data_IF_678688768440
#
_entry.id   IF_678688768440
#
_cell.length_a   1.000
_cell.length_b   1.000
_cell.length_c   1.000
_cell.angle_alpha   90.00
_cell.angle_beta   90.00
_cell.angle_gamma   90.00
#
_symmetry.space_group_name_H-M   'P 1'
#
loop_
_entity.id
_entity.type
_entity.pdbx_description
1 polymer ?
#
# COMPACT_ATOMS: atom_id res chain seq x y z
N UNK A 1 13.61 12.20 -0.46
CA UNK A 1 13.94 11.86 -1.63
C UNK A 1 12.28 12.10 -2.40
N UNK A 2 11.03 12.39 -1.78
CA UNK A 2 10.20 12.42 -2.46
C UNK A 2 10.08 14.39 -2.78
N UNK A 3 10.61 14.79 -2.12
CA UNK A 3 10.53 16.62 -2.56
C UNK A 3 11.51 17.31 -3.90
N UNK A 4 12.96 16.30 -3.42
CA UNK A 4 13.64 16.44 -4.87
C UNK A 4 13.24 16.01 -6.00
N UNK A 5 12.33 14.98 -6.16
CA UNK A 5 12.00 14.12 -7.01
C UNK A 5 10.14 15.15 -7.42
N UNK A 6 9.79 16.05 -6.54
CA UNK A 6 8.82 16.90 -6.84
C UNK A 6 9.36 18.48 -7.92
N UNK A 7 10.76 18.24 -7.27
CA UNK A 7 11.43 19.62 -7.53
C UNK A 7 12.09 19.46 -8.83
N UNK A 8 12.59 17.69 -9.05
CA UNK A 8 12.89 18.09 -10.95
C UNK A 8 11.98 17.44 -12.16
N UNK A 9 10.73 17.11 -11.64
CA UNK A 9 9.74 17.12 -12.53
C UNK A 9 9.00 18.64 -13.08
N UNK A 10 9.58 19.89 -12.32
CA UNK A 10 9.21 20.94 -12.77
C UNK A 10 10.29 22.01 -13.64
N UNK A 11 11.15 20.77 -13.47
CA UNK A 11 12.20 21.10 -15.26
C UNK A 11 11.93 20.38 -16.22
N UNK A 12 12.25 21.37 -17.48
CA UNK A 12 11.78 21.27 -19.23
C UNK A 12 12.52 20.08 -19.49
N UNK A 13 13.63 19.13 -18.39
CA UNK A 13 14.48 18.25 -19.42
C UNK A 13 14.00 17.04 -18.89
N UNK A 14 13.52 16.68 -18.16
CA UNK A 14 12.31 15.11 -17.67
C UNK A 14 11.37 15.46 -19.06
N UNK A 15 11.59 13.75 -19.33
CA UNK A 15 10.43 13.57 -20.66
C UNK A 15 9.42 13.10 -19.66
N UNK A 16 8.30 13.25 -20.26
CA UNK A 16 6.61 13.02 -19.17
C UNK A 16 7.09 11.62 -19.01
N UNK A 17 7.76 11.18 -18.37
CA UNK A 17 7.64 9.30 -17.84
C UNK A 17 6.16 9.05 -17.47
N UNK A 18 5.24 9.24 -18.51
CA UNK A 18 3.57 8.52 -17.82
C UNK A 18 4.33 7.07 -17.49
N UNK A 19 4.63 6.72 -16.25
CA UNK A 19 5.08 5.62 -15.83
C UNK A 19 3.87 4.81 -15.53
N UNK A 20 3.31 3.76 -16.14
CA UNK A 20 2.26 3.31 -16.83
C UNK A 20 2.00 2.20 -15.33
N UNK A 21 1.35 2.60 -14.67
CA UNK A 21 1.45 2.06 -12.89
C UNK A 21 1.40 0.73 -13.33
N UNK A 22 1.03 -0.42 -14.40
CA UNK A 22 1.15 -1.46 -14.47
C UNK A 22 2.26 -2.04 -14.67
N UNK A 23 2.99 -1.14 -16.12
CA UNK A 23 4.67 -1.83 -15.55
C UNK A 23 5.72 -1.16 -14.22
N UNK A 24 5.04 -0.28 -13.72
CA UNK A 24 5.38 0.17 -12.55
C UNK A 24 5.92 -1.33 -11.01
N UNK A 25 4.13 -1.80 -10.99
CA UNK A 25 3.97 -2.82 -10.29
C UNK A 25 4.36 -4.40 -10.79
N UNK A 26 4.41 -4.75 -12.39
CA UNK A 26 5.33 -5.32 -12.62
C UNK A 26 6.33 -5.61 -12.37
N UNK A 27 7.14 -4.57 -12.22
CA UNK A 27 8.98 -4.15 -12.66
C UNK A 27 9.02 -4.35 -10.80
N UNK A 28 8.41 -3.73 -10.20
CA UNK A 28 9.17 -3.16 -8.73
C UNK A 28 8.66 -3.94 -8.27
N UNK A 29 6.73 -3.88 -7.43
CA UNK A 29 6.31 -4.35 -6.72
C UNK A 29 6.35 -6.31 -6.86
N UNK A 30 6.49 -6.90 -8.06
CA UNK A 30 5.84 -8.39 -7.73
C UNK A 30 7.78 -9.26 -7.02
N UNK A 31 8.98 -8.22 -8.18
CA UNK A 31 10.26 -8.99 -8.02
C UNK A 31 10.90 -8.60 -6.26
N UNK A 32 10.30 -7.41 -5.62
CA UNK A 32 10.46 -7.46 -4.22
C UNK A 32 10.01 -8.02 -3.23
N UNK A 33 8.46 -8.18 -3.80
CA UNK A 33 7.39 -9.24 -3.14
C UNK A 33 8.50 -10.68 -2.95
N UNK A 34 9.27 -11.30 -4.20
CA UNK A 34 9.47 -12.33 -4.03
C UNK A 34 10.65 -12.50 -3.71
N UNK A 35 11.96 -11.57 -3.21
CA UNK A 35 12.77 -11.56 -2.68
C UNK A 35 12.35 -11.28 -0.85
N UNK A 36 11.24 -10.50 -0.61
CA UNK A 36 10.56 -10.46 0.89
C UNK A 36 10.34 -11.68 0.70
N UNK A 37 9.76 -12.45 0.42
CA UNK A 37 9.20 -13.90 0.47
C UNK A 37 10.08 -15.07 0.47
N UNK A 38 10.74 -14.79 0.05
CA UNK A 38 12.30 -15.59 -0.24
C UNK A 38 13.17 -15.80 0.88
N UNK A 39 13.46 -14.78 1.86
CA UNK A 39 13.66 -14.88 3.62
C UNK A 39 13.26 -15.35 4.49
N UNK A 40 12.21 -15.97 3.83
CA UNK A 40 11.13 -16.34 4.77
C UNK A 40 11.03 -17.95 4.80
N UNK A 41 11.38 -18.33 6.17
CA UNK A 41 11.62 -19.43 6.37
C UNK A 41 10.11 -20.60 6.94
N UNK A 42 9.94 -21.03 6.13
CA UNK A 42 8.44 -21.83 6.05
C UNK A 42 7.78 -22.62 7.55
N UNK A 43 8.95 -23.06 8.25
CA UNK A 43 8.96 -23.90 8.82
C UNK A 43 8.40 -22.76 10.76
N UNK A 44 9.03 -21.98 10.85
CA UNK A 44 9.03 -20.77 11.60
C UNK A 44 7.63 -19.67 11.31
N UNK A 45 7.57 -19.58 10.03
CA UNK A 45 6.17 -18.85 10.00
C UNK A 45 5.02 -20.43 10.27
N UNK A 46 5.11 -21.13 9.85
CA UNK A 46 3.73 -22.39 10.44
C UNK A 46 3.00 -21.95 11.72
N UNK A 47 4.73 -21.92 12.51
CA UNK A 47 4.46 -21.89 14.27
C UNK A 47 3.48 -20.71 14.41
N UNK A 48 3.65 -19.71 13.86
CA UNK A 48 3.38 -18.22 14.45
C UNK A 48 2.20 -17.97 13.60
N UNK A 49 2.08 -18.36 12.05
CA UNK A 49 1.11 -17.88 10.95
C UNK A 49 -0.10 -17.66 12.05
N UNK A 50 -0.59 -18.67 12.69
CA UNK A 50 -1.81 -18.15 13.64
C UNK A 50 -2.08 -17.09 14.29
N UNK A 51 -1.49 -16.41 14.55
CA UNK A 51 -1.17 -15.42 15.57
C UNK A 51 -0.89 -14.11 14.82
N UNK A 52 -0.39 -14.61 14.22
CA UNK A 52 0.34 -13.40 12.98
C UNK A 52 -0.85 -12.97 11.80
N UNK A 53 -1.75 -14.20 11.44
CA UNK A 53 -2.50 -13.96 10.31
C UNK A 53 -4.00 -12.70 10.69
N UNK A 54 -3.89 -13.61 12.49
CA UNK A 54 -5.03 -13.37 13.22
C UNK A 54 -5.03 -11.63 13.72
N UNK A 55 -3.38 -11.17 14.07
CA UNK A 55 -3.03 -9.91 14.32
C UNK A 55 -3.27 -8.73 12.79
N UNK A 56 -2.72 -9.69 11.93
CA UNK A 56 -2.83 -9.00 10.95
C UNK A 56 -3.64 -8.51 9.95
N UNK A 57 -4.97 -9.49 9.88
CA UNK A 57 -6.18 -8.99 9.63
C UNK A 57 -6.85 -8.44 10.55
N UNK A 58 -7.04 -8.63 11.48
CA UNK A 58 -7.76 -7.78 12.83
C UNK A 58 -7.14 -6.42 12.90
N UNK A 59 -5.80 -6.37 12.68
CA UNK A 59 -5.77 -5.11 12.72
C UNK A 59 -5.75 -3.92 11.44
N UNK A 60 -5.87 -4.89 10.62
CA UNK A 60 -6.32 -4.20 9.12
C UNK A 60 -7.43 -3.96 9.27
N UNK A 61 -8.04 -4.86 9.49
CA UNK A 61 -10.01 -4.08 9.30
C UNK A 61 -10.28 -2.90 10.67
N UNK A 62 -9.36 -3.56 11.41
CA UNK A 62 -9.80 -1.89 12.31
C UNK A 62 -8.62 -0.61 11.82
N UNK A 63 -7.63 -0.60 11.27
CA UNK A 63 -7.22 0.28 10.91
C UNK A 63 -8.33 0.73 9.62
N UNK A 64 -9.09 -0.28 8.78
CA UNK A 64 -9.52 0.30 7.69
C UNK A 64 -10.96 0.63 7.85
N UNK A 65 -11.40 0.49 9.05
CA UNK A 65 -12.91 0.55 9.41
C UNK A 65 -12.33 2.13 10.41
N UNK A 66 -11.43 2.50 10.69
CA UNK A 66 -10.80 3.74 11.87
C UNK A 66 -10.84 4.41 10.62
N UNK A 67 -9.89 4.64 9.58
CA UNK A 67 -9.60 5.44 8.98
C UNK A 67 -10.89 6.02 7.57
N UNK A 68 -11.61 4.71 7.00
CA UNK A 68 -13.04 4.94 6.86
C UNK A 68 -13.93 5.92 7.55
N UNK A 69 -14.49 5.58 8.83
CA UNK A 69 -14.93 6.07 9.62
C UNK A 69 -14.31 7.83 9.45
N UNK A 70 -13.20 7.94 9.80
CA UNK A 70 -12.81 9.11 10.24
C UNK A 70 -12.73 10.19 8.60
N UNK A 71 -12.47 9.40 7.31
CA UNK A 71 -12.75 10.04 6.13
C UNK A 71 -14.12 10.20 6.15
N UNK A 72 -15.17 9.69 6.09
CA UNK A 72 -16.85 9.69 6.29
C UNK A 72 -17.40 10.70 7.22
N UNK A 73 -16.49 11.21 8.31
CA UNK A 73 -16.86 12.47 9.30
C UNK A 73 -16.37 13.64 8.66
N UNK A 74 -14.88 13.45 8.11
CA UNK A 74 -14.77 14.92 7.25
C UNK A 74 -14.63 15.16 5.61
N UNK A 75 -15.46 14.50 5.22
CA UNK A 75 -15.63 14.24 3.76
C UNK A 75 -16.73 13.41 3.64
N UNK A 76 -17.96 14.12 3.98
CA UNK A 76 -19.48 13.10 3.38
C UNK A 76 -19.79 13.59 2.04
N UNK A 77 -18.70 13.65 0.96
CA UNK A 77 -18.98 13.64 -0.45
C UNK A 77 -17.73 12.32 -1.07
N UNK A 78 -17.49 12.09 -0.34
CA UNK A 78 -16.32 10.97 -0.82
C UNK A 78 -17.17 9.75 -0.48
N UNK A 79 -17.52 8.99 -1.59
CA UNK A 79 -18.03 7.80 -1.98
C UNK A 79 -17.48 6.60 -0.84
N UNK A 80 -18.06 5.77 0.05
CA UNK A 80 -17.95 4.81 1.23
C UNK A 80 -16.66 3.91 0.65
N UNK A 81 -17.02 3.74 -0.36
CA UNK A 81 -16.11 2.81 -1.92
C UNK A 81 -14.56 3.41 -1.42
N UNK A 82 -14.37 3.79 -1.85
CA UNK A 82 -12.96 5.07 -2.35
C UNK A 82 -12.54 5.33 -1.17
N UNK A 83 -13.31 5.98 0.32
CA UNK A 83 -12.85 5.63 2.09
C UNK A 83 -11.73 4.19 2.53
N UNK A 84 -12.68 3.58 2.17
CA UNK A 84 -12.23 1.86 2.34
C UNK A 84 -11.31 1.26 1.06
N UNK A 85 -11.12 1.40 -0.02
CA UNK A 85 -10.00 1.57 -0.52
C UNK A 85 -8.85 2.00 -0.15
N UNK A 86 -8.92 3.08 0.25
CA UNK A 86 -7.72 3.91 0.61
C UNK A 86 -7.01 3.76 2.03
N UNK A 87 -8.36 3.26 2.99
CA UNK A 87 -8.10 2.47 4.07
C UNK A 87 -7.18 1.42 3.99
N UNK A 88 -7.69 0.55 2.74
CA UNK A 88 -6.88 -0.69 2.68
C UNK A 88 -5.98 -0.61 2.11
N UNK A 89 -5.57 0.14 1.20
CA UNK A 89 -4.17 0.50 0.62
C UNK A 89 -3.00 0.98 2.39
N UNK A 90 -3.63 1.16 2.81
CA UNK A 90 -2.79 1.98 3.87
C UNK A 90 -2.34 0.96 5.01
N UNK A 91 -3.38 -0.35 5.35
CA UNK A 91 -3.43 -0.80 6.12
C UNK A 91 -2.99 -2.07 5.93
#
# INVERSE_FOLDING_TARGET
>A
QIALGAAATQLPFFPDVTLSPELFMVLFIAPLLYLEAHDIDKGELLKSVKLSLSLAIGLAVATMAAVGFALHSVWAAIPLAAALALGAALG
#
